data_IF_584544115905
#
_entry.id   IF_584544115905
#
_cell.length_a   1.000
_cell.length_b   1.000
_cell.length_c   1.000
_cell.angle_alpha   90.00
_cell.angle_beta   90.00
_cell.angle_gamma   90.00
#
_symmetry.space_group_name_H-M   'P 1'
#
loop_
_entity.id
_entity.type
_entity.pdbx_description
1 polymer ?
#
# COMPACT_ATOMS: atom_id res chain seq x y z
N UNK A 1 15.31 3.75 -1.31
CA UNK A 1 14.15 3.14 -1.80
C UNK A 1 13.79 1.44 -1.43
N UNK A 2 15.04 0.95 -1.51
CA UNK A 2 14.79 -0.88 -0.66
C UNK A 2 13.76 -1.11 0.58
N UNK A 3 14.24 -0.09 1.98
CA UNK A 3 13.37 -0.56 2.47
C UNK A 3 11.63 -0.28 2.36
N UNK A 4 11.12 0.89 1.61
CA UNK A 4 10.09 0.41 1.16
C UNK A 4 9.43 -0.20 0.06
N UNK A 5 10.20 -0.65 -0.88
CA UNK A 5 10.35 -2.25 -1.29
C UNK A 5 9.70 -3.05 -0.85
N UNK A 6 10.63 -3.23 0.19
CA UNK A 6 10.04 -4.52 1.23
C UNK A 6 8.77 -4.32 1.88
N UNK A 7 8.92 -2.92 2.66
CA UNK A 7 7.42 -2.53 2.90
C UNK A 7 6.13 -2.97 2.34
N UNK A 8 6.57 -2.93 1.16
CA UNK A 8 5.31 -3.07 -0.19
C UNK A 8 5.51 -4.21 -0.24
N UNK A 9 6.45 -5.56 -0.55
CA UNK A 9 5.98 -6.76 -0.92
C UNK A 9 5.57 -7.38 0.84
N UNK A 10 6.26 -7.21 1.85
CA UNK A 10 5.58 -7.54 3.17
C UNK A 10 3.82 -7.36 3.60
N UNK A 11 3.48 -6.10 3.14
CA UNK A 11 2.62 -5.56 3.50
C UNK A 11 1.00 -6.28 3.24
N UNK A 12 1.24 -6.88 1.94
CA UNK A 12 -0.09 -7.60 1.81
C UNK A 12 -0.44 -9.27 2.33
N UNK A 13 0.94 -9.97 2.96
CA UNK A 13 0.82 -10.72 3.96
C UNK A 13 0.53 -10.40 5.35
N UNK A 14 0.85 -8.92 6.27
CA UNK A 14 1.09 -8.47 7.11
C UNK A 14 -1.35 -8.26 7.08
N UNK A 15 -1.68 -7.81 5.74
CA UNK A 15 -2.61 -7.44 5.52
C UNK A 15 -3.82 -8.60 5.90
N UNK A 16 -3.46 -9.57 5.09
CA UNK A 16 -3.66 -10.87 4.99
C UNK A 16 -4.15 -11.73 6.55
N UNK A 17 -2.54 -11.49 7.08
CA UNK A 17 -2.63 -12.11 8.38
C UNK A 17 -4.17 -11.44 9.53
N UNK A 18 -4.03 -10.07 9.37
CA UNK A 18 -5.25 -9.44 10.10
C UNK A 18 -5.85 -9.47 9.78
N UNK A 19 -6.85 -10.21 8.47
CA UNK A 19 -7.85 -10.48 8.29
C UNK A 19 -8.80 -11.87 8.38
N UNK A 20 -7.43 -12.56 8.68
CA UNK A 20 -7.27 -13.92 8.99
C UNK A 20 -7.63 -13.99 11.02
N UNK A 21 -7.70 -13.08 11.68
CA UNK A 21 -7.75 -12.22 12.54
C UNK A 21 -9.11 -12.54 13.17
N UNK A 22 -9.78 -11.45 12.00
CA UNK A 22 -11.36 -10.78 12.14
C UNK A 22 -12.73 -12.44 11.65
N UNK A 23 -11.75 -12.79 10.84
CA UNK A 23 -12.51 -13.76 10.77
C UNK A 23 -12.52 -15.16 12.20
N UNK A 24 -11.36 -15.05 12.71
CA UNK A 24 -11.50 -15.82 14.20
C UNK A 24 -12.14 -15.12 15.09
N UNK A 25 -13.05 -13.63 15.13
CA UNK A 25 -13.71 -13.16 15.47
C UNK A 25 -12.62 -12.23 16.54
N UNK A 26 -11.69 -12.00 16.19
CA UNK A 26 -10.56 -10.89 17.02
C UNK A 26 -10.61 -10.04 16.58
N UNK A 27 -11.56 -9.02 16.21
CA UNK A 27 -11.84 -7.40 16.22
C UNK A 27 -10.92 -6.43 16.70
N UNK A 28 -10.41 -6.99 18.03
CA UNK A 28 -9.29 -6.17 19.10
C UNK A 28 -7.91 -6.01 18.32
N UNK A 29 -7.46 -7.77 18.06
CA UNK A 29 -6.08 -7.86 17.60
C UNK A 29 -5.98 -7.13 15.55
N UNK A 30 -7.30 -7.63 15.05
CA UNK A 30 -7.08 -7.42 13.65
C UNK A 30 -7.23 -5.66 13.98
N UNK A 31 -8.09 -5.04 14.21
CA UNK A 31 -7.95 -3.55 14.70
C UNK A 31 -6.76 -3.03 14.92
N UNK A 32 -5.91 -3.67 15.90
CA UNK A 32 -4.68 -3.35 16.05
C UNK A 32 -3.42 -3.61 15.09
N UNK A 33 -2.95 -4.78 14.64
CA UNK A 33 -2.45 -4.57 13.34
C UNK A 33 -2.86 -4.15 12.42
N UNK A 34 -4.36 -3.91 12.30
CA UNK A 34 -4.17 -3.17 10.67
C UNK A 34 -3.45 -1.12 11.00
N UNK A 35 -3.78 -0.57 12.16
CA UNK A 35 -3.35 0.40 12.64
C UNK A 35 -1.59 0.69 12.60
N UNK A 36 -1.34 -0.39 12.77
CA UNK A 36 0.07 -1.06 12.63
C UNK A 36 0.77 -0.63 11.51
N UNK A 37 0.35 -1.63 10.57
CA UNK A 37 0.88 -2.04 9.50
C UNK A 37 0.23 -0.37 8.32
N UNK A 38 -1.20 0.09 8.77
CA UNK A 38 -1.10 1.36 8.64
C UNK A 38 0.11 2.82 8.01
N UNK A 39 0.13 2.72 9.55
CA UNK A 39 1.27 3.65 10.30
C UNK A 39 2.73 3.63 9.66
N UNK A 40 2.86 1.98 9.62
CA UNK A 40 4.52 1.89 8.85
C UNK A 40 4.23 2.23 7.59
N UNK A 41 3.58 1.73 7.08
CA UNK A 41 3.71 1.80 5.24
C UNK A 41 3.33 3.43 4.96
N UNK A 42 2.31 4.08 5.81
CA UNK A 42 1.82 5.67 5.36
C UNK A 42 3.48 6.19 5.80
N UNK A 43 4.11 5.89 6.56
CA UNK A 43 5.43 6.95 7.04
C UNK A 43 6.35 6.72 6.03
N UNK A 44 6.66 4.85 5.35
CA UNK A 44 7.20 4.50 4.56
C UNK A 44 7.08 6.00 3.37
N UNK A 45 6.15 5.61 3.10
CA UNK A 45 5.97 6.35 1.77
C UNK A 45 6.04 7.34 1.85
N UNK A 46 5.36 8.21 2.63
CA UNK A 46 6.24 10.02 2.94
C UNK A 46 7.49 10.17 3.09
N UNK A 47 8.16 9.05 4.21
CA UNK A 47 9.98 9.12 3.94
C UNK A 47 10.02 9.03 2.26
N UNK A 48 9.88 8.04 1.70
CA UNK A 48 9.76 7.74 -0.09
C UNK A 48 10.10 9.14 -0.79
N UNK A 49 8.52 9.57 -0.46
CA UNK A 49 8.08 10.78 -0.96
C UNK A 49 8.77 11.74 -0.74
N UNK A 50 9.55 12.50 -0.07
CA UNK A 50 10.60 13.28 0.82
C UNK A 50 11.54 13.16 -0.14
N UNK A 51 12.56 11.70 -0.41
CA UNK A 51 13.67 11.51 -1.28
C UNK A 51 13.71 11.54 -2.00
N UNK A 52 12.60 11.49 -2.86
CA UNK A 52 11.94 11.61 -4.23
C UNK A 52 12.17 13.23 -4.76
N UNK A 53 11.52 14.12 -3.71
CA UNK A 53 11.11 15.10 -4.24
C UNK A 53 12.63 16.07 -4.39
N UNK A 54 13.66 15.65 -2.76
CA UNK A 54 14.99 15.55 -2.98
C UNK A 54 15.55 15.92 -4.01
N UNK A 55 15.45 14.69 -5.22
CA UNK A 55 16.15 14.06 -5.95
C UNK A 55 15.64 14.64 -7.19
N UNK A 56 14.60 15.64 -7.17
CA UNK A 56 14.11 16.26 -8.33
C UNK A 56 12.74 15.89 -8.83
N UNK A 57 11.92 14.87 -8.32
CA UNK A 57 10.75 14.14 -8.54
C UNK A 57 10.60 12.66 -8.95
N UNK A 58 9.35 12.42 -9.55
CA UNK A 58 9.16 11.37 -9.37
C UNK A 58 9.44 10.16 -10.95
N UNK A 59 10.36 9.39 -10.84
CA UNK A 59 11.29 8.70 -11.60
C UNK A 59 12.91 9.03 -11.95
N UNK A 60 13.04 10.53 -10.90
CA UNK A 60 14.60 10.76 -10.84
C UNK A 60 15.52 10.06 -10.22
N UNK A 61 15.10 9.22 -9.55
CA UNK A 61 15.98 8.06 -8.62
C UNK A 61 16.03 7.18 -10.05
N UNK A 62 15.32 6.99 -10.97
CA UNK A 62 15.84 6.03 -12.04
C UNK A 62 16.62 6.90 -13.12
N UNK A 63 16.75 8.17 -13.08
CA UNK A 63 17.59 8.81 -14.24
C UNK A 63 18.55 7.97 -15.13
N UNK A 64 19.77 7.33 -14.29
CA UNK A 64 20.39 6.43 -14.68
C UNK A 64 20.30 5.50 -15.29
N UNK A 65 18.87 4.78 -15.25
CA UNK A 65 19.06 3.50 -16.00
C UNK A 65 18.73 3.74 -17.14
N UNK A 66 18.74 2.62 -17.90
CA UNK A 66 18.47 2.39 -19.65
C UNK A 66 17.02 2.53 -19.92
N UNK A 67 16.49 2.10 -18.83
CA UNK A 67 15.07 1.44 -19.03
C UNK A 67 14.14 3.02 -18.99
N UNK A 68 14.60 4.15 -18.08
CA UNK A 68 14.12 5.27 -17.78
C UNK A 68 13.14 5.85 -18.94
N UNK A 69 13.56 6.45 -19.86
CA UNK A 69 12.85 6.89 -21.45
C UNK A 69 12.14 5.62 -21.88
N UNK A 70 11.69 4.27 -21.60
CA UNK A 70 10.89 3.19 -22.23
C UNK A 70 9.81 3.65 -21.78
N UNK A 71 8.61 3.24 -22.82
CA UNK A 71 7.42 3.80 -22.53
C UNK A 71 6.59 2.42 -21.44
N UNK A 72 7.31 1.23 -21.48
CA UNK A 72 6.93 -0.01 -20.30
C UNK A 72 7.44 0.93 -18.90
N UNK A 73 8.47 1.58 -18.63
CA UNK A 73 9.04 1.90 -17.42
C UNK A 73 7.78 3.18 -16.84
N UNK A 74 7.98 4.11 -17.73
CA UNK A 74 6.86 5.13 -17.95
C UNK A 74 4.97 4.45 -17.21
N UNK A 75 4.76 3.34 -18.31
CA UNK A 75 3.60 3.58 -17.80
C UNK A 75 3.36 2.63 -16.42
N UNK A 76 4.33 1.65 -16.47
CA UNK A 76 4.22 1.10 -15.03
C UNK A 76 4.16 1.89 -14.05
N UNK A 77 5.25 2.76 -13.69
CA UNK A 77 5.51 3.30 -12.77
C UNK A 77 4.39 4.89 -12.44
N UNK A 78 3.36 4.98 -13.61
CA UNK A 78 2.36 6.19 -13.48
C UNK A 78 1.43 4.80 -12.94
N UNK A 79 1.07 3.95 -13.26
CA UNK A 79 0.42 2.97 -12.83
C UNK A 79 0.28 2.68 -11.42
N UNK A 80 1.37 2.29 -10.82
CA UNK A 80 2.06 2.17 -9.42
C UNK A 80 1.33 3.27 -8.86
N UNK A 81 2.05 4.52 -8.90
CA UNK A 81 1.90 5.54 -8.36
C UNK A 81 0.30 5.64 -8.37
N UNK A 82 -0.94 5.58 -9.25
CA UNK A 82 -1.89 6.14 -9.16
C UNK A 82 -2.74 4.80 -8.46
N UNK A 83 -2.59 3.50 -8.34
CA UNK A 83 -3.18 2.28 -7.82
C UNK A 83 -2.92 2.50 -6.31
N UNK A 84 -1.42 2.59 -5.68
CA UNK A 84 -1.09 3.33 -4.43
C UNK A 84 -1.52 4.00 -4.02
N UNK A 85 -1.60 5.38 -4.54
CA UNK A 85 -2.75 6.88 -3.61
C UNK A 85 -3.89 6.16 -4.04
N UNK A 86 -4.34 5.61 -4.91
CA UNK A 86 -5.95 5.13 -4.82
C UNK A 86 -6.13 4.23 -3.39
N UNK A 87 -5.22 3.58 -3.33
CA UNK A 87 -5.40 2.77 -2.01
C UNK A 87 -5.29 2.67 -0.81
N UNK A 88 -4.38 3.96 -0.82
CA UNK A 88 -3.73 4.84 0.71
C UNK A 88 -5.11 5.06 0.92
N UNK A 89 -5.61 5.94 0.33
CA UNK A 89 -7.25 7.12 0.33
C UNK A 89 -8.00 6.08 0.96
N UNK A 90 -8.69 5.04 0.21
CA UNK A 90 -9.16 4.26 0.49
C UNK A 90 -9.15 3.72 2.14
N UNK A 91 -7.82 2.98 1.93
CA UNK A 91 -7.41 2.67 3.41
C UNK A 91 -7.91 3.39 4.62
N UNK A 92 -7.26 4.73 4.35
CA UNK A 92 -6.88 5.41 5.49
C UNK A 92 -8.35 5.88 5.36
N UNK A 93 -9.63 6.22 4.76
CA UNK A 93 -11.09 5.80 4.88
C UNK A 93 -11.69 5.11 5.82
N UNK A 94 -11.13 3.60 5.93
CA UNK A 94 -11.70 2.68 6.37
C UNK A 94 -10.84 2.59 7.62
N UNK A 95 -9.28 3.24 7.88
CA UNK A 95 -8.88 3.35 9.18
C UNK A 95 -9.83 4.52 9.95
N UNK A 96 -10.33 5.26 9.70
CA UNK A 96 -11.19 6.41 10.29
C UNK A 96 -12.82 5.57 10.53
N UNK A 97 -12.92 5.53 9.82
CA UNK A 97 -14.31 5.15 9.88
C UNK A 97 -14.70 3.86 11.01
N UNK A 98 -13.46 2.56 10.49
CA UNK A 98 -13.45 1.74 11.78
C UNK A 98 -13.28 1.88 12.92
N UNK A 99 -12.03 2.86 12.87
CA UNK A 99 -11.45 2.96 14.62
C UNK A 99 -12.71 3.86 15.03
N UNK A 100 -13.36 4.70 14.40
CA UNK A 100 -14.85 5.59 15.20
C UNK A 100 -15.86 4.64 15.37
N UNK A 101 -15.95 3.53 14.75
CA UNK A 101 -17.25 3.08 14.89
C UNK A 101 -16.78 1.83 15.70
N UNK A 102 -15.79 1.33 16.15
CA UNK A 102 -15.34 0.13 16.91
C UNK A 102 -16.03 -0.19 18.16
N UNK A 103 -17.18 -1.17 18.61
CA UNK A 103 -17.62 -1.92 19.29
C UNK A 103 -19.10 -0.80 19.87
N UNK A 104 -19.54 0.20 19.06
CA UNK A 104 -20.15 0.77 18.66
C UNK A 104 -21.90 0.44 17.77
N UNK A 105 -20.78 -0.66 17.03
CA UNK A 105 -21.94 -1.35 16.00
C UNK A 105 -21.83 -2.44 15.04
N UNK A 106 -20.86 -3.57 16.17
CA UNK A 106 -20.21 -4.67 15.59
C UNK A 106 -21.09 -5.55 15.52
N UNK A 107 -21.23 -6.71 14.41
CA UNK A 107 -21.44 -6.42 13.07
C UNK A 107 -22.56 -5.36 12.64
N UNK A 108 -22.46 -4.57 11.82
CA UNK A 108 -23.60 -3.68 11.59
C UNK A 108 -23.53 -3.33 10.27
N UNK A 109 -24.72 -2.68 10.17
CA UNK A 109 -24.65 -1.91 8.68
C UNK A 109 -23.05 -1.70 7.98
N UNK A 110 -22.69 -1.46 8.49
CA UNK A 110 -20.96 -1.18 7.64
C UNK A 110 -20.26 -2.72 7.65
N UNK A 111 -20.42 -3.50 7.35
CA UNK A 111 -19.83 -4.92 7.26
C UNK A 111 -19.87 -5.40 5.58
N UNK A 112 -20.50 -4.75 5.31
CA UNK A 112 -20.42 -4.82 3.96
C UNK A 112 -19.67 -4.21 3.15
N UNK A 113 -19.92 -3.08 2.99
CA UNK A 113 -18.97 -2.07 2.69
C UNK A 113 -17.02 -2.10 3.01
N UNK A 114 -17.30 -2.25 4.72
CA UNK A 114 -15.83 -2.54 4.67
C UNK A 114 -15.27 -3.60 4.43
N UNK A 115 -15.73 -4.87 4.29
CA UNK A 115 -15.34 -6.22 3.43
C UNK A 115 -15.09 -5.80 1.79
N UNK A 116 -16.17 -5.10 1.21
CA UNK A 116 -15.88 -4.84 0.01
C UNK A 116 -14.75 -4.01 0.03
N UNK A 117 -14.43 -2.94 0.31
CA UNK A 117 -13.21 -2.32 0.19
C UNK A 117 -11.90 -2.44 0.90
N UNK A 118 -12.28 -3.21 1.67
CA UNK A 118 -10.84 -4.30 2.30
C UNK A 118 -10.27 -5.28 1.45
N UNK A 119 -11.28 -5.74 0.60
CA UNK A 119 -10.69 -6.60 -0.70
C UNK A 119 -10.09 -5.92 -1.72
N UNK A 120 -10.94 -4.67 -2.09
CA UNK A 120 -10.24 -3.57 -2.85
C UNK A 120 -8.76 -2.89 -2.26
N UNK A 121 -8.45 -2.82 -1.41
CA UNK A 121 -6.79 -2.29 -0.15
C UNK A 121 -6.65 -3.09 -1.12
N UNK A 122 -6.67 -4.39 -0.34
CA UNK A 122 -5.79 -6.05 -0.32
C UNK A 122 -5.23 -5.99 -1.87
N UNK A 123 -6.11 -6.37 -2.91
CA UNK A 123 -6.07 -6.49 -4.19
C UNK A 123 -4.95 -5.11 -4.46
N UNK A 124 -5.36 -3.75 -4.41
CA UNK A 124 -4.40 -3.03 -4.84
C UNK A 124 -2.76 -3.12 -4.06
N UNK A 125 -2.94 -3.96 -2.88
CA UNK A 125 -1.33 -3.62 -2.10
C UNK A 125 -0.53 -4.46 -2.43
N UNK A 126 -1.30 -6.18 -2.85
CA UNK A 126 -0.48 -6.74 -4.60
C UNK A 126 0.01 -6.23 -5.40
N UNK A 127 -1.38 -5.52 -6.33
CA UNK A 127 -0.80 -4.93 -7.52
C UNK A 127 0.25 -4.03 -7.21
N UNK A 128 0.26 -3.17 -6.37
CA UNK A 128 1.57 -1.83 -5.69
C UNK A 128 2.87 -2.98 -5.18
N UNK A 129 2.69 -4.16 -5.05
CA UNK A 129 3.90 -4.41 -4.33
C UNK A 129 4.13 -5.10 -5.33
N UNK A 130 3.70 -6.14 -6.87
CA UNK A 130 4.61 -6.20 -7.54
C UNK A 130 5.17 -5.30 -8.73
N UNK A 131 4.15 -4.48 -8.85
CA UNK A 131 4.98 -2.74 -10.00
C UNK A 131 5.66 -2.20 -9.14
N UNK A 132 6.19 -2.16 -8.05
CA UNK A 132 6.70 -1.76 -6.95
C UNK A 132 8.35 -2.43 -7.04
N UNK A 133 8.03 -3.94 -7.15
CA UNK A 133 9.67 -5.02 -7.78
C UNK A 133 10.26 -4.41 -9.37
N UNK A 134 8.89 -4.17 -9.88
CA UNK A 134 9.11 -4.15 -11.27
C UNK A 134 9.94 -2.74 -11.19
N UNK A 135 9.60 -1.68 -11.06
CA UNK A 135 10.08 -0.23 -10.83
C UNK A 135 11.20 -0.26 -10.51
N UNK A 136 11.77 -1.39 -9.58
CA UNK A 136 12.65 -1.20 -8.54
C UNK A 136 14.01 -1.71 -9.43
N UNK A 137 13.92 -3.18 -9.75
CA UNK A 137 14.26 -3.98 -10.56
C UNK A 137 15.15 -3.24 -11.58
N UNK A 138 13.77 -2.97 -12.64
CA UNK A 138 14.21 -1.83 -13.67
C UNK A 138 15.08 -0.60 -13.35
N UNK A 139 14.84 -0.19 -12.17
CA UNK A 139 15.95 1.02 -11.69
C UNK A 139 17.46 0.65 -11.18
N UNK A 140 16.99 -0.56 -11.14
CA UNK A 140 18.86 -1.15 -10.97
C UNK A 140 19.49 -1.95 -12.27
N UNK A 141 18.68 -1.94 -13.43
CA UNK A 141 19.12 -2.45 -14.78
C UNK A 141 19.34 -3.81 -14.37
N UNK A 142 18.46 -4.63 -13.51
CA UNK A 142 18.39 -6.07 -13.16
C UNK A 142 17.83 -7.15 -13.77
N UNK A 143 16.73 -6.33 -14.77
CA UNK A 143 15.66 -7.23 -15.54
C UNK A 143 15.80 -6.43 -16.97
#
# INVERSE_FOLDING_TARGET
>A
MTAVMLLSLISPFGVYYAVQLAKRKDFKAHRKIQNIIFIICVVGVLALEGLIRAEGGSGSLASASEYYHTSFFKFTLISHIIVAVLSYLLWTILIIISNIKFQKSLPGKLSKFHKTAGLIVFGGLIYTAITALIVYLMTLNLI
#
